data_IF_792250970182
#
_entry.id   IF_792250970182
#
_cell.length_a   1.000
_cell.length_b   1.000
_cell.length_c   1.000
_cell.angle_alpha   90.00
_cell.angle_beta   90.00
_cell.angle_gamma   90.00
#
_symmetry.space_group_name_H-M   'P 1'
#
loop_
_entity.id
_entity.type
_entity.pdbx_description
1 polymer ?
#
# COMPACT_ATOMS: atom_id res chain seq x y z
N UNK A 1 -4.90 10.02 11.96
CA UNK A 1 -5.55 10.19 10.79
C UNK A 1 -5.12 9.61 9.33
N UNK A 2 -5.66 9.47 8.37
CA UNK A 2 -5.33 9.09 7.33
C UNK A 2 -5.19 10.46 6.65
N UNK A 3 -4.16 10.47 5.36
CA UNK A 3 -3.60 11.93 4.67
C UNK A 3 -4.29 11.55 3.11
N UNK A 4 -4.75 12.65 2.70
CA UNK A 4 -4.96 12.55 1.22
C UNK A 4 -4.22 12.50 0.37
N UNK A 5 -3.82 11.48 -0.90
CA UNK A 5 -3.29 11.70 -1.90
C UNK A 5 -3.94 12.23 -3.47
N UNK A 6 -2.93 13.28 -3.47
CA UNK A 6 -3.01 13.53 -4.61
C UNK A 6 -1.76 13.59 -5.92
N UNK A 7 -2.59 12.93 -6.85
CA UNK A 7 -1.67 13.06 -8.21
C UNK A 7 -1.87 13.93 -9.05
N UNK A 8 -1.30 14.47 -9.94
CA UNK A 8 -0.61 15.81 -10.96
C UNK A 8 -0.10 15.53 -11.58
N UNK A 9 -0.48 14.67 -12.99
CA UNK A 9 0.11 14.59 -14.49
C UNK A 9 1.31 13.54 -14.19
N UNK A 10 0.99 12.58 -13.36
CA UNK A 10 2.44 12.07 -13.21
C UNK A 10 2.99 11.01 -14.35
N UNK A 11 4.12 10.71 -14.77
CA UNK A 11 4.65 10.16 -15.46
C UNK A 11 5.80 9.64 -15.33
N UNK A 12 5.56 7.92 -15.52
CA UNK A 12 7.08 7.49 -15.24
C UNK A 12 7.65 6.76 -16.65
N UNK A 13 8.65 6.32 -16.78
CA UNK A 13 9.50 5.77 -17.81
C UNK A 13 10.39 4.66 -17.09
N UNK A 14 10.76 3.25 -17.93
CA UNK A 14 12.01 3.09 -17.64
C UNK A 14 12.11 2.33 -19.14
N UNK A 15 13.59 2.48 -19.35
CA UNK A 15 14.22 2.12 -20.52
C UNK A 15 13.45 3.18 -21.42
N UNK A 16 12.92 3.99 -21.70
CA UNK A 16 12.25 4.67 -22.54
C UNK A 16 10.95 4.33 -23.11
N UNK A 17 10.36 2.87 -22.73
CA UNK A 17 9.22 2.77 -22.55
C UNK A 17 8.24 3.46 -20.93
N UNK A 18 7.21 4.11 -21.60
CA UNK A 18 5.53 4.77 -20.84
C UNK A 18 5.10 3.82 -20.00
N UNK A 19 5.07 3.55 -18.58
CA UNK A 19 4.78 2.88 -17.95
C UNK A 19 3.66 3.69 -17.33
N UNK A 20 3.77 4.94 -16.72
CA UNK A 20 2.35 6.00 -16.10
C UNK A 20 2.65 6.94 -16.97
N UNK A 21 1.00 7.31 -17.51
CA UNK A 21 1.12 8.50 -18.44
C UNK A 21 -0.06 9.55 -18.13
N UNK A 22 0.71 10.50 -17.50
CA UNK A 22 -0.12 11.64 -17.13
C UNK A 22 -1.34 11.57 -16.23
N UNK A 23 -1.00 10.90 -15.47
CA UNK A 23 -2.33 9.89 -14.18
C UNK A 23 -2.43 11.73 -13.30
N UNK A 24 -3.40 11.77 -13.04
CA UNK A 24 -3.68 12.37 -12.32
C UNK A 24 -5.27 11.80 -11.58
N UNK A 25 -5.43 12.10 -10.18
CA UNK A 25 -6.63 11.79 -9.58
C UNK A 25 -5.74 12.14 -8.15
N UNK A 26 -7.32 11.95 -7.14
CA UNK A 26 -7.41 11.91 -5.77
C UNK A 26 -7.64 10.80 -4.95
N UNK A 27 -7.06 10.78 -4.03
CA UNK A 27 -7.47 9.77 -2.92
C UNK A 27 -8.01 10.45 -2.06
N UNK A 28 -9.04 10.33 -1.43
CA UNK A 28 -9.76 11.49 0.13
C UNK A 28 -8.81 10.34 0.95
N UNK A 29 -8.76 11.30 2.07
CA UNK A 29 -8.22 10.67 3.50
C UNK A 29 -9.15 9.95 4.06
N UNK A 30 -8.34 8.65 4.54
CA UNK A 30 -8.96 7.59 5.52
C UNK A 30 -9.88 6.59 4.80
N UNK A 31 -9.75 6.94 3.36
CA UNK A 31 -10.87 6.28 2.61
C UNK A 31 -10.06 4.69 2.09
N UNK A 32 -10.27 3.80 1.99
CA UNK A 32 -9.86 2.45 0.91
C UNK A 32 -9.84 2.25 -0.41
N UNK A 33 -9.08 2.69 -1.32
CA UNK A 33 -8.76 2.41 -2.63
C UNK A 33 -8.33 1.65 -3.55
N UNK A 34 -8.81 0.98 -4.04
CA UNK A 34 -8.40 -0.24 -4.31
C UNK A 34 -8.02 -0.09 -5.96
N UNK A 35 -7.00 -0.26 -6.57
CA UNK A 35 -6.35 -0.80 -8.27
C UNK A 35 -6.17 -1.73 -8.26
N UNK A 36 -7.36 -1.91 -9.47
CA UNK A 36 -7.72 -3.11 -10.21
C UNK A 36 -6.56 -3.27 -12.05
N UNK A 37 -7.08 -3.72 -12.98
CA UNK A 37 -6.43 -3.73 -14.01
C UNK A 37 -5.78 -5.22 -14.69
N UNK A 38 -4.92 -5.19 -15.88
CA UNK A 38 -4.28 -6.68 -16.10
C UNK A 38 -3.10 -6.44 -15.53
N UNK A 39 -2.47 -7.61 -15.76
CA UNK A 39 -0.54 -7.64 -15.14
C UNK A 39 -0.25 -6.53 -16.66
N UNK A 40 1.17 -5.53 -15.92
CA UNK A 40 1.71 -4.76 -17.06
C UNK A 40 0.81 -3.47 -16.89
N UNK A 41 -0.29 -3.01 -16.39
CA UNK A 41 -0.78 -2.05 -16.49
C UNK A 41 -0.19 -0.67 -15.74
N UNK A 42 0.93 -0.91 -15.08
CA UNK A 42 1.44 0.48 -14.13
C UNK A 42 1.00 0.23 -12.38
N UNK A 43 0.09 -0.76 -12.27
CA UNK A 43 -0.25 -0.53 -10.36
C UNK A 43 0.53 -0.48 -9.51
N UNK A 44 1.37 -1.78 -9.43
CA UNK A 44 2.78 -1.53 -8.53
C UNK A 44 3.82 -0.40 -8.67
N UNK A 45 3.73 -0.24 -9.69
CA UNK A 45 4.56 1.38 -10.35
C UNK A 45 3.91 2.57 -9.56
N UNK A 46 2.54 3.14 -10.16
CA UNK A 46 1.93 3.75 -9.50
C UNK A 46 2.09 4.03 -7.41
N UNK A 47 1.64 2.75 -7.30
CA UNK A 47 1.94 2.33 -5.48
C UNK A 47 3.10 2.91 -4.97
N UNK A 48 4.43 2.25 -5.61
CA UNK A 48 5.58 2.54 -5.51
C UNK A 48 5.99 3.67 -5.66
N UNK A 49 5.44 4.64 -6.49
CA UNK A 49 5.31 6.20 -6.55
C UNK A 49 5.18 7.18 -5.56
N UNK A 50 4.12 6.63 -4.61
CA UNK A 50 3.59 6.94 -3.61
C UNK A 50 4.70 7.27 -2.39
N UNK A 51 5.27 6.50 -2.00
CA UNK A 51 6.78 6.07 -0.89
C UNK A 51 7.73 6.60 -1.75
N UNK A 52 8.05 7.46 -2.99
CA UNK A 52 8.84 7.73 -3.69
C UNK A 52 10.36 6.06 -3.84
N UNK A 53 9.62 4.93 -3.74
CA UNK A 53 10.29 4.18 -4.00
C UNK A 53 10.86 4.01 -5.88
N UNK A 54 10.01 4.46 -6.22
CA UNK A 54 9.93 4.93 -7.35
C UNK A 54 10.30 6.65 -8.21
N UNK A 55 10.70 6.88 -8.74
CA UNK A 55 10.91 8.49 -8.86
C UNK A 55 10.04 8.40 -10.10
N UNK A 56 9.33 9.78 -10.12
CA UNK A 56 8.61 9.86 -10.80
C UNK A 56 9.51 11.22 -12.33
N UNK A 57 9.28 10.99 -13.47
CA UNK A 57 9.56 11.45 -14.69
C UNK A 57 9.12 13.14 -14.95
N UNK A 58 7.85 13.00 -14.49
CA UNK A 58 7.04 14.24 -14.35
C UNK A 58 5.51 14.14 -13.68
N UNK A 59 5.39 15.22 -13.63
CA UNK A 59 4.02 15.70 -12.41
C UNK A 59 4.67 15.42 -11.32
N UNK A 60 3.76 15.48 -10.23
CA UNK A 60 3.64 15.45 -8.59
C UNK A 60 2.93 14.29 -8.15
N UNK A 61 3.42 14.03 -6.92
CA UNK A 61 2.59 12.87 -6.32
C UNK A 61 2.88 14.10 -4.50
N UNK A 62 1.44 14.35 -4.09
CA UNK A 62 1.46 14.95 -2.74
C UNK A 62 0.42 14.27 -1.40
N UNK A 63 0.89 13.89 0.29
CA UNK A 63 0.22 12.99 0.65
C UNK A 63 0.35 14.46 2.21
N UNK A 64 -1.11 14.70 2.68
CA UNK A 64 -1.69 15.55 2.96
C UNK A 64 -0.85 16.92 2.78
N UNK A 65 -0.86 17.30 1.32
CA UNK A 65 -0.68 18.77 0.93
C UNK A 65 0.79 18.81 0.76
N UNK A 66 1.80 17.85 1.54
CA UNK A 66 3.21 17.70 1.56
C UNK A 66 3.57 17.02 0.09
N UNK A 67 4.77 17.71 -0.90
CA UNK A 67 5.65 17.33 -1.91
C UNK A 67 5.96 15.71 -1.67
N UNK A 68 6.13 14.58 -2.35
CA UNK A 68 6.49 13.28 -1.62
C UNK A 68 7.91 13.35 -2.66
N UNK A 69 9.16 13.09 -2.08
CA UNK A 69 10.34 13.05 -2.40
C UNK A 69 11.20 14.52 -3.04
N UNK A 70 10.42 15.34 -2.98
CA UNK A 70 10.63 16.65 -3.59
C UNK A 70 10.49 17.58 -2.79
N UNK A 71 10.89 19.34 -3.22
CA UNK A 71 10.51 20.91 -2.53
C UNK A 71 10.53 21.08 -3.26
N UNK A 72 9.30 22.39 -3.51
CA UNK A 72 9.54 23.83 -4.41
C UNK A 72 10.53 25.01 -4.30
N UNK A 73 10.80 24.81 -4.91
CA UNK A 73 11.45 26.67 -4.67
C UNK A 73 11.47 27.15 -6.41
N UNK A 74 10.32 28.60 -5.75
CA UNK A 74 10.13 29.22 -7.00
C UNK A 74 8.90 28.24 -7.57
N UNK A 75 9.50 28.31 -9.10
CA UNK A 75 8.72 27.50 -10.29
C UNK A 75 9.62 25.80 -10.43
N UNK A 76 10.80 25.97 -9.93
CA UNK A 76 11.47 24.49 -10.04
C UNK A 76 11.21 23.43 -8.65
N UNK A 77 11.05 22.12 -8.85
CA UNK A 77 11.32 20.81 -8.26
C UNK A 77 12.81 20.67 -7.79
N UNK A 78 12.96 20.28 -6.55
CA UNK A 78 14.44 19.70 -6.41
C UNK A 78 13.91 18.73 -5.25
N UNK A 79 14.65 17.48 -5.49
CA UNK A 79 14.79 16.02 -4.85
C UNK A 79 14.99 16.79 -3.50
N UNK A 80 14.49 15.86 -2.66
CA UNK A 80 14.93 16.02 -1.08
C UNK A 80 15.76 15.18 -0.75
N UNK A 81 16.70 15.52 0.58
CA UNK A 81 17.86 14.88 0.83
C UNK A 81 17.66 13.41 1.53
N UNK A 82 18.02 12.38 1.14
CA UNK A 82 17.92 10.54 1.37
C UNK A 82 17.49 10.40 2.87
N UNK A 83 18.21 11.92 3.84
CA UNK A 83 17.32 11.83 5.35
C UNK A 83 15.65 11.97 5.37
N UNK A 84 15.84 12.99 4.70
CA UNK A 84 14.51 13.62 4.23
C UNK A 84 13.48 12.70 3.74
N UNK A 85 13.90 12.18 2.65
CA UNK A 85 13.01 11.02 2.23
C UNK A 85 12.63 9.92 2.97
N UNK A 86 13.61 9.49 3.40
CA UNK A 86 13.37 8.46 4.69
C UNK A 86 12.13 8.70 5.91
N UNK A 87 12.62 10.43 6.46
CA UNK A 87 11.60 11.01 6.95
C UNK A 87 10.05 10.63 6.91
N UNK A 88 9.87 11.15 5.34
CA UNK A 88 8.44 10.71 4.87
C UNK A 88 7.55 9.62 4.71
N UNK A 89 9.08 8.49 3.94
CA UNK A 89 8.85 7.29 4.10
C UNK A 89 8.46 6.75 4.88
N UNK A 90 8.93 7.36 6.74
CA UNK A 90 8.41 6.78 7.94
C UNK A 90 6.88 6.73 7.79
N UNK A 91 6.11 7.66 7.80
CA UNK A 91 4.96 8.00 7.56
C UNK A 91 4.15 7.48 7.04
N UNK A 92 4.55 6.43 5.86
CA UNK A 92 3.85 5.35 4.98
C UNK A 92 3.92 4.01 5.16
N UNK A 93 2.89 3.05 5.43
CA UNK A 93 3.42 2.16 5.69
C UNK A 93 2.83 1.52 4.04
N UNK A 94 4.09 0.02 4.21
CA UNK A 94 4.28 -0.55 2.53
C UNK A 94 4.04 -2.21 2.89
N UNK A 95 3.40 -2.43 2.37
CA UNK A 95 3.01 -3.80 2.51
C UNK A 95 3.10 -4.60 1.39
N UNK A 96 4.32 -5.60 1.22
CA UNK A 96 4.93 -6.10 -0.35
C UNK A 96 4.24 -7.42 -0.51
N UNK A 97 3.99 -7.84 -2.22
CA UNK A 97 3.98 -8.86 -2.33
C UNK A 97 4.46 -10.08 -1.89
N UNK A 98 6.21 -9.97 -1.52
CA UNK A 98 7.05 -10.84 -1.18
C UNK A 98 6.89 -10.06 0.27
N UNK A 99 6.77 -11.08 1.19
CA UNK A 99 6.54 -10.72 2.78
C UNK A 99 7.97 -9.44 3.43
N UNK A 100 9.00 -9.99 2.87
CA UNK A 100 10.18 -8.76 3.54
C UNK A 100 10.50 -8.62 4.74
N UNK A 101 10.33 -9.81 5.47
CA UNK A 101 10.37 -9.61 6.42
C UNK A 101 12.03 -9.95 6.84
N UNK A 102 12.35 -9.50 7.91
CA UNK A 102 14.06 -9.91 8.12
C UNK A 102 14.15 -11.21 8.85
N UNK A 103 15.25 -12.15 7.70
CA UNK A 103 15.15 -13.78 8.47
C UNK A 103 16.02 -13.94 9.65
N UNK A 104 16.97 -12.85 9.97
CA UNK A 104 17.70 -12.62 10.86
C UNK A 104 17.44 -12.18 12.00
N UNK A 105 15.99 -11.65 12.75
CA UNK A 105 15.12 -11.16 13.27
C UNK A 105 14.04 -12.23 13.43
N UNK A 106 13.50 -12.33 15.09
CA UNK A 106 12.23 -12.95 15.35
C UNK A 106 11.55 -11.99 14.74
N UNK A 107 10.06 -12.75 15.23
CA UNK A 107 8.35 -11.84 14.75
C UNK A 107 8.57 -10.30 15.10
N UNK A 108 8.90 -10.74 17.11
CA UNK A 108 9.04 -9.28 17.98
C UNK A 108 9.79 -8.23 16.79
N UNK A 109 10.94 -9.14 17.00
CA UNK A 109 11.67 -7.85 16.35
C UNK A 109 11.96 -7.29 14.75
N UNK A 110 10.64 -8.02 13.76
CA UNK A 110 10.84 -7.56 12.83
C UNK A 110 9.49 -6.02 12.78
N UNK A 111 8.90 -6.25 14.17
CA UNK A 111 7.91 -5.21 14.68
C UNK A 111 8.37 -3.97 15.21
N UNK A 112 8.91 -4.13 15.81
CA UNK A 112 9.99 -3.22 16.95
C UNK A 112 11.05 -2.74 16.36
N UNK A 113 11.93 -3.03 15.43
CA UNK A 113 13.15 -2.49 15.02
C UNK A 113 12.35 -1.18 14.55
N UNK A 114 11.80 -0.39 13.64
CA UNK A 114 11.82 0.39 12.95
C UNK A 114 11.38 1.30 14.13
N UNK A 115 10.46 1.48 15.01
CA UNK A 115 9.86 2.37 15.88
C UNK A 115 10.58 2.42 17.10
N UNK A 116 11.56 1.46 17.35
CA UNK A 116 12.99 1.79 18.14
C UNK A 116 14.03 2.67 17.49
N UNK A 117 14.57 2.20 15.74
CA UNK A 117 15.67 2.77 16.02
C UNK A 117 15.48 4.00 14.88
N UNK A 118 14.50 4.19 14.31
CA UNK A 118 13.77 5.33 12.93
C UNK A 118 13.14 6.34 14.10
N UNK A 119 11.98 5.63 14.81
CA UNK A 119 11.14 6.90 15.84
C UNK A 119 11.98 7.36 17.05
N UNK A 120 12.99 6.32 17.60
CA UNK A 120 13.47 6.38 18.69
C UNK A 120 12.43 6.64 20.12
N UNK A 121 10.96 5.73 19.36
CA UNK A 121 10.02 5.74 20.74
C UNK A 121 10.53 4.73 21.72
N UNK A 122 10.16 5.06 23.22
CA UNK A 122 10.28 4.06 24.15
C UNK A 122 10.14 2.96 23.94
N UNK A 123 11.05 2.24 24.47
CA UNK A 123 11.25 0.77 24.21
C UNK A 123 10.02 -0.08 24.89
N UNK A 124 9.24 0.47 26.18
CA UNK A 124 8.38 -0.48 26.83
C UNK A 124 6.67 -0.43 26.13
N UNK A 125 6.80 1.23 25.42
CA UNK A 125 5.86 1.47 24.57
C UNK A 125 5.36 0.38 22.96
N UNK A 126 7.08 0.40 22.89
CA UNK A 126 6.90 -0.45 21.31
C UNK A 126 6.80 -2.11 21.43
N UNK A 127 7.22 -2.34 22.77
CA UNK A 127 7.26 -4.04 22.80
C UNK A 127 5.44 -4.03 22.96
N UNK A 128 4.90 -3.17 24.21
CA UNK A 128 3.39 -3.19 24.19
C UNK A 128 2.62 -3.22 23.34
N UNK A 129 3.06 -2.19 22.70
CA UNK A 129 2.33 -1.73 20.96
C UNK A 129 2.00 -3.17 20.05
N UNK A 130 3.77 -3.56 20.00
CA UNK A 130 3.86 -4.72 19.24
C UNK A 130 3.25 -6.30 19.38
N UNK A 131 2.99 -6.28 20.58
CA UNK A 131 2.01 -7.27 21.33
C UNK A 131 0.49 -7.45 20.85
N UNK A 132 0.37 -5.87 20.79
CA UNK A 132 -0.99 -5.89 20.80
C UNK A 132 -1.25 -6.02 19.17
N UNK A 133 -0.70 -5.32 18.27
CA UNK A 133 -0.81 -5.75 16.99
C UNK A 133 -0.67 -7.48 16.41
N UNK A 134 0.17 -7.95 17.43
CA UNK A 134 0.78 -9.52 17.07
C UNK A 134 -0.57 -10.20 17.56
N UNK A 135 -1.53 -9.69 18.95
CA UNK A 135 -3.02 -9.92 18.42
C UNK A 135 -4.11 -9.72 17.64
N UNK A 136 -3.78 -8.34 17.60
CA UNK A 136 -4.91 -7.85 15.88
C UNK A 136 -4.56 -8.99 14.80
N UNK A 137 -3.47 -9.43 14.74
CA UNK A 137 -3.28 -10.26 13.59
C UNK A 137 -3.43 -11.29 13.52
N UNK A 138 -3.81 -12.29 15.05
CA UNK A 138 -3.70 -13.33 15.48
C UNK A 138 -2.89 -14.14 15.80
N UNK A 139 -1.46 -13.80 15.73
CA UNK A 139 0.05 -14.36 15.99
C UNK A 139 0.18 -14.10 17.60
N UNK A 140 -0.99 -13.99 18.28
CA UNK A 140 0.15 -13.38 19.71
C UNK A 140 1.26 -14.66 20.60
N UNK A 141 0.78 -15.57 19.86
CA UNK A 141 2.12 -16.72 20.37
C UNK A 141 2.89 -17.23 19.61
N UNK A 142 3.32 -16.29 18.61
CA UNK A 142 4.71 -16.26 17.78
C UNK A 142 5.38 -15.17 17.72
N UNK A 143 5.67 -14.20 19.31
CA UNK A 143 6.29 -13.56 19.25
C UNK A 143 7.84 -13.61 18.76
N UNK A 144 8.45 -14.81 19.58
CA UNK A 144 9.53 -15.24 19.72
C UNK A 144 10.18 -16.36 18.06
N UNK A 145 9.05 -16.46 17.22
CA UNK A 145 9.54 -17.21 16.03
C UNK A 145 10.07 -16.19 15.04
N UNK A 146 11.13 -17.33 14.52
CA UNK A 146 11.74 -16.39 12.82
C UNK A 146 10.57 -16.41 11.84
N UNK A 147 10.88 -15.77 11.15
CA UNK A 147 10.07 -15.69 9.73
C UNK A 147 10.30 -17.17 8.91
N UNK A 148 10.88 -18.02 9.01
CA UNK A 148 11.27 -19.34 8.30
C UNK A 148 10.47 -20.44 8.82
N UNK A 149 9.73 -19.98 10.48
CA UNK A 149 8.60 -21.06 10.87
C UNK A 149 7.55 -20.92 10.45
N UNK A 150 7.23 -19.93 9.95
CA UNK A 150 6.29 -19.00 9.60
C UNK A 150 5.10 -19.73 8.30
N UNK A 151 4.32 -19.98 8.11
CA UNK A 151 3.33 -20.05 6.61
C UNK A 151 3.94 -18.56 6.05
N UNK A 152 3.13 -18.93 5.07
CA UNK A 152 3.42 -17.30 3.97
C UNK A 152 2.43 -16.44 4.96
N UNK A 153 0.97 -16.96 4.72
CA UNK A 153 0.05 -16.09 5.34
C UNK A 153 0.35 -15.43 7.15
N UNK A 154 0.90 -16.12 8.13
CA UNK A 154 1.45 -15.86 8.81
C UNK A 154 2.53 -15.10 8.45
N UNK A 155 3.67 -14.85 7.50
CA UNK A 155 4.86 -13.79 7.51
C UNK A 155 3.84 -12.56 7.05
N UNK A 156 3.08 -12.67 6.12
CA UNK A 156 2.11 -11.40 5.29
C UNK A 156 1.39 -10.77 6.93
N UNK A 157 1.04 -11.09 7.69
CA UNK A 157 0.40 -10.95 8.87
C UNK A 157 1.24 -10.16 9.70
N UNK A 158 2.97 -10.62 9.84
CA UNK A 158 3.90 -9.80 10.67
C UNK A 158 3.91 -8.79 9.68
N UNK A 159 4.10 -8.68 8.28
CA UNK A 159 4.38 -8.14 7.79
C UNK A 159 3.60 -6.43 7.57
N UNK A 160 2.45 -7.32 7.48
CA UNK A 160 1.51 -5.62 8.26
C UNK A 160 1.42 -5.75 9.60
N UNK A 161 1.43 -5.93 10.51
CA UNK A 161 1.87 -5.30 12.17
C UNK A 161 3.35 -5.03 11.79
N UNK A 162 3.89 -5.13 11.23
CA UNK A 162 5.77 -4.31 11.06
C UNK A 162 5.15 -2.91 10.35
N UNK A 163 4.53 -2.84 9.70
CA UNK A 163 4.42 -1.19 8.90
C UNK A 163 3.17 -0.80 9.77
N UNK A 164 2.44 -1.13 10.39
CA UNK A 164 1.35 -0.83 11.33
C UNK A 164 2.16 -0.52 12.71
N UNK A 165 3.40 -0.55 13.48
CA UNK A 165 4.02 -0.48 14.10
C UNK A 165 4.48 1.18 14.37
N UNK A 166 4.71 1.46 13.33
CA UNK A 166 4.97 2.77 13.04
C UNK A 166 3.88 4.14 12.88
N UNK A 167 2.95 3.66 13.02
CA UNK A 167 1.44 4.51 13.50
C UNK A 167 1.79 5.27 11.74
N UNK A 168 1.06 4.75 10.73
CA UNK A 168 0.93 5.21 9.32
C UNK A 168 -0.37 5.79 9.04
N UNK A 169 0.18 7.05 8.31
CA UNK A 169 -0.96 8.18 7.90
C UNK A 169 -1.46 7.68 6.44
N UNK A 170 -0.77 6.36 5.56
CA UNK A 170 -1.66 5.84 4.50
C UNK A 170 -0.62 4.53 4.59
N UNK A 171 -1.32 3.56 4.20
CA UNK A 171 -1.00 1.91 4.00
C UNK A 171 -1.32 1.81 2.11
N UNK A 172 0.00 1.52 1.94
CA UNK A 172 -0.12 0.74 1.04
C UNK A 172 0.08 -0.87 0.58
N UNK A 173 -0.95 -1.39 -0.40
CA UNK A 173 -0.69 -2.61 -0.02
C UNK A 173 -0.08 -3.38 -1.68
N UNK A 174 0.61 -4.09 -1.94
CA UNK A 174 1.23 -4.03 -3.38
C UNK A 174 1.01 -5.78 -3.42
N UNK A 175 -0.10 -5.87 -3.85
CA UNK A 175 -0.90 -7.63 -3.85
C UNK A 175 -0.34 -8.42 -2.72
N UNK A 176 -1.22 -8.00 -2.14
CA UNK A 176 -0.91 -8.73 -0.36
C UNK A 176 -0.78 -10.46 -0.33
N UNK A 177 -1.94 -11.09 -1.14
CA UNK A 177 -2.07 -12.12 -1.13
C UNK A 177 -1.75 -13.16 -2.64
N UNK A 178 -0.70 -12.65 -3.53
CA UNK A 178 -0.51 -13.53 -4.66
C UNK A 178 0.44 -14.32 -4.58
N UNK A 179 1.13 -14.01 -3.62
CA UNK A 179 2.42 -15.32 -3.12
C UNK A 179 2.17 -16.15 -2.17
N UNK A 180 0.78 -16.30 -1.68
CA UNK A 180 -0.37 -17.05 -0.96
C UNK A 180 -0.49 -18.05 -1.65
N UNK A 181 -0.98 -19.41 -1.09
CA UNK A 181 -1.45 -20.84 -1.22
C UNK A 181 -3.26 -20.07 -0.92
N UNK A 182 -4.04 -20.38 -2.24
CA UNK A 182 -5.63 -20.11 -1.92
C UNK A 182 -6.08 -20.09 -0.63
N UNK A 183 -5.71 -21.25 0.21
CA UNK A 183 -6.61 -21.51 1.91
C UNK A 183 -5.75 -20.53 3.11
N UNK A 184 -5.15 -19.74 2.77
CA UNK A 184 -4.17 -18.66 3.13
C UNK A 184 -5.14 -17.19 2.72
N UNK A 185 -5.11 -17.11 2.06
CA UNK A 185 -5.72 -15.28 1.42
C UNK A 185 -6.40 -15.46 1.68
N UNK A 186 -7.47 -16.35 2.63
CA UNK A 186 -9.05 -15.55 3.64
C UNK A 186 -8.20 -14.47 4.72
N UNK A 187 -7.27 -15.29 5.27
CA UNK A 187 -6.95 -15.01 6.69
C UNK A 187 -6.44 -13.50 6.34
N UNK A 188 -5.39 -13.45 5.72
CA UNK A 188 -4.68 -11.82 5.27
C UNK A 188 -5.95 -10.95 5.11
N UNK A 189 -6.94 -11.41 4.30
CA UNK A 189 -7.28 -10.71 3.93
C UNK A 189 -8.85 -9.73 4.81
N UNK A 190 -8.63 -10.53 6.03
CA UNK A 190 -9.82 -10.53 7.17
C UNK A 190 -8.86 -9.54 7.70
N UNK A 191 -7.50 -9.84 8.09
CA UNK A 191 -7.09 -8.42 8.65
C UNK A 191 -6.95 -7.31 8.07
N UNK A 192 -6.68 -7.04 6.43
CA UNK A 192 -6.81 -5.53 5.50
C UNK A 192 -8.64 -5.66 5.76
N UNK A 193 -9.25 -6.06 5.60
CA UNK A 193 -10.86 -5.63 5.78
C UNK A 193 -10.78 -5.02 7.40
N UNK A 194 -10.22 -5.55 8.81
CA UNK A 194 -10.37 -5.28 9.75
C UNK A 194 -9.59 -3.41 9.88
N UNK A 195 -8.86 -3.21 9.20
CA UNK A 195 -7.76 -2.07 8.91
C UNK A 195 -9.02 -0.83 8.54
N UNK A 196 -9.47 -1.45 7.37
CA UNK A 196 -10.55 -0.21 6.65
C UNK A 196 -10.94 0.53 7.32
N UNK A 197 -11.69 0.14 8.21
CA UNK A 197 -12.58 1.15 9.27
C UNK A 197 -11.72 1.73 10.26
N UNK A 198 -10.42 1.83 10.33
CA UNK A 198 -9.39 2.03 10.86
C UNK A 198 -9.54 3.81 10.84
N UNK A 199 -9.51 4.21 9.54
CA UNK A 199 -9.47 5.74 9.24
C UNK A 199 -8.20 6.05 8.79
N UNK A 200 -7.20 5.02 8.61
CA UNK A 200 -6.16 5.06 7.61
C UNK A 200 -6.26 4.69 6.22
N UNK A 201 -5.98 5.94 5.51
CA UNK A 201 -6.00 6.31 4.16
C UNK A 201 -5.05 4.85 3.74
N UNK A 202 -5.86 3.77 2.85
CA UNK A 202 -5.55 2.35 2.28
C UNK A 202 -5.49 2.59 0.44
N UNK A 203 -4.08 2.70 0.34
CA UNK A 203 -4.37 2.02 -1.67
C UNK A 203 -4.06 0.48 -1.69
N UNK A 204 -4.45 -0.25 -2.28
CA UNK A 204 -4.22 -1.48 -2.19
C UNK A 204 -4.24 -1.85 -4.05
N UNK A 205 -3.02 -2.42 -4.23
CA UNK A 205 -3.40 -3.37 -5.75
C UNK A 205 -3.34 -4.52 -5.13
N UNK A 206 -4.71 -5.13 -6.24
CA UNK A 206 -4.99 -6.82 -5.82
C UNK A 206 -6.02 -7.06 -6.94
N UNK A 207 -5.52 -8.40 -7.52
CA UNK A 207 -6.62 -9.29 -8.14
C UNK A 207 -7.94 -10.14 -7.78
N UNK A 208 -8.37 -9.70 -6.16
CA UNK A 208 -9.27 -10.10 -5.19
C UNK A 208 -10.72 -9.55 -5.49
N UNK A 209 -11.73 -9.37 -6.81
CA UNK A 209 -12.83 -8.29 -7.34
C UNK A 209 -13.65 -8.58 -6.09
N UNK A 210 -13.69 -9.82 -5.43
CA UNK A 210 -14.58 -9.61 -4.03
C UNK A 210 -14.62 -9.20 -2.84
N UNK A 211 -13.13 -8.94 -2.73
CA UNK A 211 -12.64 -8.24 -1.53
C UNK A 211 -12.89 -7.02 -1.88
N UNK A 212 -12.79 -6.49 -3.20
CA UNK A 212 -12.70 -4.98 -3.35
C UNK A 212 -14.01 -4.57 -3.78
N UNK A 213 -14.72 -5.20 -3.88
CA UNK A 213 -16.39 -4.95 -3.52
C UNK A 213 -16.97 -4.56 -2.28
N UNK A 214 -16.02 -5.44 -1.06
CA UNK A 214 -17.13 -5.82 0.29
C UNK A 214 -16.17 -4.16 1.12
N UNK A 215 -14.21 -4.16 0.96
CA UNK A 215 -13.72 -3.27 1.49
C UNK A 215 -13.69 -1.56 0.60
N UNK A 216 -13.49 -1.76 -0.60
CA UNK A 216 -13.33 -0.56 -1.61
C UNK A 216 -14.44 0.28 -1.18
N UNK A 217 -14.01 1.80 -0.97
CA UNK A 217 -15.27 3.00 -0.58
C UNK A 217 -14.69 3.54 -2.44
N UNK A 218 -13.25 3.74 -2.94
CA UNK A 218 -13.34 3.62 -4.21
C UNK A 218 -12.46 2.26 -5.13
N UNK A 219 -12.55 2.73 -6.45
CA UNK A 219 -12.13 1.86 -7.63
C UNK A 219 -11.62 2.28 -8.24
N UNK A 220 -10.30 2.58 -8.77
CA UNK A 220 -8.99 2.74 -10.09
C UNK A 220 -8.99 1.77 -10.80
N UNK A 221 -9.52 1.72 -12.58
CA UNK A 221 -8.98 0.94 -12.97
C UNK A 221 -8.04 1.36 -13.91
N UNK A 222 -6.76 0.55 -14.26
CA UNK A 222 -5.98 1.06 -15.04
C UNK A 222 -5.43 0.17 -16.24
N UNK A 223 -4.85 0.81 -17.00
CA UNK A 223 -4.65 -0.09 -18.39
C UNK A 223 -3.73 0.78 -19.26
N UNK A 224 -2.79 -0.13 -19.57
CA UNK A 224 -1.55 0.49 -20.40
C UNK A 224 -0.97 1.51 -19.78
N UNK A 225 -0.92 2.23 -18.86
CA UNK A 225 -0.24 3.36 -17.80
C UNK A 225 -1.14 4.53 -17.82
N UNK A 226 -2.40 4.56 -18.00
CA UNK A 226 -3.63 4.92 -17.92
C UNK A 226 -5.21 4.50 -16.96
N UNK A 227 -5.33 5.47 -16.71
CA UNK A 227 -6.37 5.36 -15.87
C UNK A 227 -7.77 5.43 -16.20
N UNK A 228 -8.31 4.29 -17.00
CA UNK A 228 -9.52 3.85 -18.13
C UNK A 228 -10.90 4.02 -17.18
N UNK A 229 -11.06 3.90 -15.85
CA UNK A 229 -12.13 4.20 -14.74
C UNK A 229 -11.63 4.91 -13.40
N UNK A 230 -12.45 5.22 -12.87
CA UNK A 230 -12.33 5.36 -11.30
C UNK A 230 -13.26 5.99 -10.63
N UNK A 231 -13.85 5.65 -9.50
CA UNK A 231 -15.30 6.45 -8.64
C UNK A 231 -15.35 5.62 -7.83
N UNK A 232 -16.35 5.82 -6.88
CA UNK A 232 -17.15 5.25 -6.08
C UNK A 232 -17.11 3.52 -6.78
N UNK A 233 -16.76 2.58 -5.34
CA UNK A 233 -16.74 0.99 -5.65
C UNK A 233 -18.41 0.25 -6.97
N UNK A 234 -19.28 0.73 -6.54
CA UNK A 234 -20.43 0.19 -7.06
C UNK A 234 -20.22 0.70 -8.54
N UNK A 235 -20.30 2.37 -8.63
CA UNK A 235 -20.16 2.68 -10.29
C UNK A 235 -19.12 2.26 -10.84
N UNK A 236 -17.71 1.70 -10.46
CA UNK A 236 -17.24 1.27 -11.45
C UNK A 236 -16.96 -0.55 -11.38
N UNK A 237 -17.26 -1.18 -10.39
CA UNK A 237 -17.68 -2.89 -10.67
C UNK A 237 -18.93 -3.29 -10.70
N UNK A 238 -20.24 -2.77 -10.33
CA UNK A 238 -21.24 -3.15 -10.77
C UNK A 238 -21.90 -2.56 -11.48
N UNK A 239 -22.17 -1.09 -11.73
CA UNK A 239 -22.81 -0.39 -12.66
C UNK A 239 -21.89 0.02 -14.18
N UNK A 240 -20.94 -0.28 -14.27
CA UNK A 240 -19.48 0.32 -15.16
C UNK A 240 -20.26 0.46 -16.86
N UNK A 241 -20.31 1.15 -17.57
CA UNK A 241 -20.69 1.25 -18.95
C UNK A 241 -19.52 1.24 -19.55
N UNK A 242 -18.35 0.94 -18.89
CA UNK A 242 -17.01 1.24 -19.83
C UNK A 242 -16.45 -0.56 -20.05
N UNK A 243 -16.12 -1.00 -21.29
CA UNK A 243 -16.58 -1.92 -21.74
C UNK A 243 -14.99 -2.44 -21.43
N UNK A 244 -14.11 -2.08 -21.33
CA UNK A 244 -13.00 -2.64 -20.94
C UNK A 244 -12.96 -3.40 -19.88
N UNK A 245 -13.73 -2.17 -18.71
CA UNK A 245 -13.42 -3.21 -17.37
C UNK A 245 -14.69 -4.12 -17.64
N UNK A 246 -15.53 -4.34 -17.92
CA UNK A 246 -16.55 -4.91 -17.90
C UNK A 246 -15.90 -6.37 -18.34
N UNK A 247 -15.12 -6.42 -19.42
CA UNK A 247 -14.77 -7.16 -20.16
C UNK A 247 -13.63 -7.88 -19.31
N UNK A 248 -12.78 -7.28 -18.74
CA UNK A 248 -12.00 -8.03 -17.28
C UNK A 248 -12.60 -8.29 -16.30
N UNK A 249 -13.86 -7.90 -15.82
CA UNK A 249 -14.54 -8.37 -14.78
C UNK A 249 -14.81 -9.69 -15.02
N UNK A 250 -15.54 -9.80 -16.03
CA UNK A 250 -16.22 -11.35 -16.95
C UNK A 250 -15.29 -12.22 -17.46
N UNK A 251 -13.77 -11.53 -17.46
CA UNK A 251 -12.77 -12.87 -17.04
C UNK A 251 -12.41 -13.25 -16.14
N UNK A 252 -12.28 -12.69 -14.64
CA UNK A 252 -11.79 -12.78 -13.45
C UNK A 252 -12.77 -13.35 -12.78
N UNK A 253 -14.29 -13.56 -13.40
CA UNK A 253 -15.28 -13.66 -12.05
C UNK A 253 -15.48 -15.16 -12.75
#
# INVERSE_FOLDING_TARGET
>A
MGEAIEFRKVTKRFSGNTILDEISLDIPAGSVTVILGPSGSGKSTLLRCINHLEKLDSGTIRIGGELVGYQQKGQALYELSSRRIAAQRSRTGMVFQQFNLFPHRTVLQNITDAPLRVKKQNREQVLSKARALLRQVGLASREDDWPQQLSGGQQQRVAIARALAMDPEVMLFDEPTSALDPELVGEVLQVIKKLAHSGITMVIVTHEIGFAREVADNVIFMEGGKIVASGPTKSVLDETENVRVRNFLSTVL
#
